data_IF_961777805833
#
_entry.id   IF_961777805833
#
_cell.length_a   1.000
_cell.length_b   1.000
_cell.length_c   1.000
_cell.angle_alpha   90.00
_cell.angle_beta   90.00
_cell.angle_gamma   90.00
#
_symmetry.space_group_name_H-M   'P 1'
#
loop_
_entity.id
_entity.type
_entity.pdbx_description
1 polymer ?
#
# COMPACT_ATOMS: atom_id res chain seq x y z
N UNK A 1 2.72 0.60 20.25
CA UNK A 1 3.56 1.24 19.40
C UNK A 1 2.30 1.93 18.09
N UNK A 2 3.01 3.07 17.72
CA UNK A 2 2.56 4.02 16.91
C UNK A 2 2.94 2.69 15.27
N UNK A 3 2.39 3.51 14.47
CA UNK A 3 2.68 2.80 13.04
C UNK A 3 4.02 3.76 12.32
N UNK A 4 4.59 4.74 12.68
CA UNK A 4 5.73 5.69 12.75
C UNK A 4 6.62 4.92 13.42
N UNK A 5 6.58 4.39 14.77
CA UNK A 5 7.23 3.43 15.24
C UNK A 5 7.89 2.22 14.95
N UNK A 6 6.82 1.67 14.54
CA UNK A 6 6.85 0.22 13.86
C UNK A 6 7.77 0.46 12.58
N UNK A 7 7.53 1.65 11.94
CA UNK A 7 8.18 1.67 10.54
C UNK A 7 9.60 2.01 10.95
N UNK A 8 10.19 2.82 12.24
CA UNK A 8 11.20 3.27 12.40
C UNK A 8 12.15 1.98 12.94
N UNK A 9 11.75 0.78 13.61
CA UNK A 9 12.42 0.09 14.11
C UNK A 9 12.22 -1.18 12.81
N UNK A 10 11.66 -1.52 11.85
CA UNK A 10 11.38 -2.94 11.14
C UNK A 10 12.53 -2.73 10.54
N UNK A 11 13.13 -3.88 10.10
CA UNK A 11 14.26 -4.24 9.58
C UNK A 11 13.95 -4.27 7.83
N UNK A 12 14.78 -4.50 7.07
CA UNK A 12 14.55 -4.49 5.41
C UNK A 12 13.83 -5.46 4.62
N UNK A 13 13.71 -6.26 5.74
CA UNK A 13 12.01 -7.41 5.59
C UNK A 13 11.03 -6.56 5.51
N UNK A 14 10.83 -6.30 6.97
CA UNK A 14 9.47 -5.47 6.99
C UNK A 14 9.30 -4.44 6.90
N UNK A 15 10.11 -3.54 6.54
CA UNK A 15 10.26 -2.10 5.48
C UNK A 15 9.70 -2.72 4.04
N UNK A 16 10.02 -3.62 3.29
CA UNK A 16 9.95 -4.00 2.25
C UNK A 16 8.41 -5.01 2.38
N UNK A 17 8.03 -5.85 2.61
CA UNK A 17 6.53 -6.24 3.05
C UNK A 17 5.68 -4.99 3.45
N UNK A 18 6.03 -4.25 3.95
CA UNK A 18 4.84 -2.86 4.81
C UNK A 18 4.70 -2.11 3.49
N UNK A 19 6.01 -1.60 3.15
CA UNK A 19 5.16 -0.98 1.51
C UNK A 19 4.39 -1.77 0.57
N UNK A 20 5.26 -3.00 0.13
CA UNK A 20 4.31 -3.81 -0.66
C UNK A 20 3.15 -3.97 -0.44
N UNK A 21 2.62 -4.13 0.54
CA UNK A 21 1.59 -4.76 1.13
C UNK A 21 0.38 -3.42 0.84
N UNK A 22 0.97 -2.67 1.20
CA UNK A 22 0.42 -1.00 0.70
C UNK A 22 0.15 -0.74 -0.73
N UNK A 23 1.33 -1.02 -1.33
CA UNK A 23 1.02 -1.34 -3.10
C UNK A 23 -0.16 -2.21 -3.61
N UNK A 24 -0.01 -3.46 -3.12
CA UNK A 24 -0.66 -4.62 -3.30
C UNK A 24 -2.48 -4.50 -3.24
N UNK A 25 -3.07 -3.90 -1.91
CA UNK A 25 -3.72 -3.26 -1.60
C UNK A 25 -4.55 -2.55 -2.94
N UNK A 26 -4.00 -1.68 -3.41
CA UNK A 26 -3.68 -0.45 -4.10
C UNK A 26 -3.75 -0.86 -5.71
N UNK A 27 -3.76 -1.82 -5.95
CA UNK A 27 -3.69 -2.79 -7.23
C UNK A 27 -5.02 -2.67 -7.94
N UNK A 28 -6.13 -2.08 -7.59
CA UNK A 28 -7.44 -2.45 -8.36
C UNK A 28 -7.51 -1.00 -9.20
N UNK A 29 -6.52 -0.06 -8.13
CA UNK A 29 -6.59 1.29 -8.92
C UNK A 29 -5.45 1.28 -9.79
N UNK A 30 -4.95 0.77 -10.14
CA UNK A 30 -3.52 0.49 -10.99
C UNK A 30 -4.04 -0.52 -12.39
N UNK A 31 -5.13 -0.63 -12.47
CA UNK A 31 -6.03 -1.61 -13.42
C UNK A 31 -5.26 -3.25 -13.19
N UNK A 32 -4.17 -3.43 -12.52
CA UNK A 32 -3.47 -5.01 -12.45
C UNK A 32 -4.38 -6.09 -11.90
N UNK A 33 -4.04 -7.14 -12.44
CA UNK A 33 -4.60 -8.42 -12.01
C UNK A 33 -4.08 -8.60 -10.60
N UNK A 34 -4.39 -9.67 -9.44
CA UNK A 34 -4.31 -10.54 -8.42
C UNK A 34 -3.26 -10.88 -8.04
N UNK A 35 -2.10 -11.45 -9.39
CA UNK A 35 -0.64 -11.67 -9.43
C UNK A 35 0.16 -10.77 -9.45
N UNK A 36 -0.37 -9.90 -10.20
CA UNK A 36 0.94 -8.75 -10.73
C UNK A 36 1.94 -8.17 -9.57
N UNK A 37 1.53 -8.56 -8.39
CA UNK A 37 3.27 -8.60 -7.65
C UNK A 37 3.17 -9.73 -6.94
N UNK A 38 2.82 -10.60 -7.11
CA UNK A 38 3.23 -12.34 -6.93
C UNK A 38 5.13 -12.46 -7.33
N UNK A 39 5.89 -11.75 -8.06
CA UNK A 39 7.37 -11.76 -8.01
C UNK A 39 8.10 -11.02 -7.27
N UNK A 40 7.21 -9.97 -6.52
CA UNK A 40 8.00 -9.41 -5.44
C UNK A 40 7.80 -9.76 -4.28
N UNK A 41 6.60 -10.47 -3.85
CA UNK A 41 6.45 -11.04 -2.44
C UNK A 41 7.23 -12.45 -2.47
N UNK A 42 7.72 -12.79 -3.52
CA UNK A 42 8.32 -13.99 -4.06
C UNK A 42 9.53 -13.85 -3.68
N UNK A 43 10.55 -12.60 -4.33
CA UNK A 43 11.76 -12.51 -4.39
C UNK A 43 11.81 -11.84 -1.94
N UNK A 44 10.62 -11.81 -1.70
CA UNK A 44 11.01 -11.39 0.04
C UNK A 44 10.66 -12.75 0.52
N UNK A 45 10.46 -13.94 -0.29
CA UNK A 45 10.14 -15.05 0.62
C UNK A 45 11.27 -16.21 0.38
N UNK A 46 12.50 -15.81 -0.47
CA UNK A 46 13.00 -16.96 -1.10
C UNK A 46 14.73 -16.23 -0.41
N UNK A 47 15.43 -17.38 0.14
CA UNK A 47 16.63 -17.63 0.61
C UNK A 47 18.11 -17.15 -0.64
N UNK A 48 19.20 -17.06 -0.43
CA UNK A 48 19.82 -16.20 -1.00
C UNK A 48 20.66 -17.25 -2.44
N UNK A 49 19.82 -18.22 -2.58
CA UNK A 49 20.08 -19.32 -3.44
C UNK A 49 19.60 -19.48 -4.41
N UNK A 50 18.08 -18.79 -4.50
CA UNK A 50 17.18 -18.74 -5.68
C UNK A 50 16.33 -17.21 -5.88
N UNK A 51 17.69 -16.16 -5.72
CA UNK A 51 16.76 -15.12 -5.85
C UNK A 51 16.82 -14.35 -6.93
N UNK A 52 15.57 -13.87 -7.10
CA UNK A 52 15.08 -13.09 -7.70
C UNK A 52 15.33 -11.51 -7.90
N UNK A 53 16.18 -11.13 -8.09
CA UNK A 53 16.80 -9.83 -8.29
C UNK A 53 15.45 -8.68 -8.23
N UNK A 54 15.39 -7.97 -7.15
CA UNK A 54 13.93 -7.27 -6.34
C UNK A 54 14.07 -6.14 -7.63
N UNK A 55 14.82 -5.47 -8.24
CA UNK A 55 15.10 -4.28 -8.78
C UNK A 55 14.74 -4.91 -10.19
N UNK A 56 14.97 -6.20 -10.67
CA UNK A 56 14.26 -6.73 -11.61
C UNK A 56 12.74 -6.53 -11.68
N UNK A 57 12.16 -7.71 -10.70
CA UNK A 57 10.90 -7.47 -10.71
C UNK A 57 10.31 -5.83 -9.97
N UNK A 58 10.89 -5.41 -9.99
CA UNK A 58 9.98 -3.90 -9.48
C UNK A 58 9.87 -3.15 -11.38
N UNK A 59 10.65 -3.47 -12.04
CA UNK A 59 10.72 -3.07 -13.11
C UNK A 59 9.78 -3.58 -14.05
N UNK A 60 9.91 -5.09 -13.86
CA UNK A 60 8.94 -6.06 -14.73
C UNK A 60 7.39 -5.24 -14.17
N UNK A 61 7.08 -4.66 -12.83
CA UNK A 61 5.87 -4.79 -12.69
C UNK A 61 5.25 -2.97 -13.05
N UNK A 62 6.32 -2.23 -12.88
CA UNK A 62 6.14 -0.89 -13.57
C UNK A 62 5.95 -1.21 -15.01
N UNK A 63 6.63 -1.63 -15.63
CA UNK A 63 6.35 -2.23 -17.06
C UNK A 63 4.83 -2.43 -17.49
N UNK A 64 4.57 -3.41 -16.84
CA UNK A 64 3.39 -4.15 -16.92
C UNK A 64 1.81 -2.65 -16.20
N UNK A 65 2.24 -2.64 -15.56
CA UNK A 65 1.17 -1.35 -14.61
C UNK A 65 1.60 -0.28 -14.96
N UNK A 66 2.21 0.27 -16.16
CA UNK A 66 2.57 1.90 -16.46
C UNK A 66 1.57 1.96 -17.32
N UNK A 67 0.34 2.09 -17.61
CA UNK A 67 -0.70 2.29 -18.88
C UNK A 67 -0.26 4.03 -18.89
N UNK A 68 0.58 3.96 -20.03
CA UNK A 68 0.32 5.41 -20.65
C UNK A 68 -0.90 6.65 -20.76
N UNK A 69 -2.13 6.05 -21.09
CA UNK A 69 -2.86 6.95 -20.93
C UNK A 69 -3.24 7.16 -19.36
N UNK A 70 -2.68 7.80 -18.49
CA UNK A 70 -3.16 8.46 -16.95
C UNK A 70 -4.84 8.50 -17.09
N UNK A 71 -5.22 8.12 -16.55
CA UNK A 71 -6.64 8.50 -16.36
C UNK A 71 -6.81 10.23 -16.12
N UNK A 72 -8.21 10.23 -17.56
CA UNK A 72 -8.83 11.49 -17.56
C UNK A 72 -9.59 11.88 -16.55
N UNK A 73 -9.39 12.91 -15.71
CA UNK A 73 -10.34 13.29 -14.24
C UNK A 73 -8.75 13.44 -13.17
N UNK A 74 -7.85 14.51 -13.76
CA UNK A 74 -7.65 15.45 -12.40
C UNK A 74 -8.72 16.35 -11.81
N UNK A 75 -9.17 15.56 -10.77
CA UNK A 75 -10.34 16.69 -10.32
C UNK A 75 -11.59 15.47 -9.59
N UNK A 76 -11.29 14.55 -9.58
CA UNK A 76 -11.96 13.28 -8.94
C UNK A 76 -11.44 12.43 -7.94
N UNK A 77 -12.55 12.21 -6.78
CA UNK A 77 -11.06 11.36 -5.50
C UNK A 77 -10.55 10.40 -6.41
N UNK A 78 -11.65 9.19 -7.23
CA UNK A 78 -10.93 8.56 -7.98
C UNK A 78 -9.75 8.36 -8.55
N UNK A 79 -9.80 9.69 -9.49
CA UNK A 79 -8.46 9.95 -9.89
C UNK A 79 -7.04 10.50 -9.35
N UNK A 80 -7.77 11.25 -8.20
CA UNK A 80 -6.84 11.48 -7.16
C UNK A 80 -5.74 10.54 -6.51
N UNK A 81 -6.86 9.33 -6.20
CA UNK A 81 -6.28 7.65 -5.87
C UNK A 81 -5.43 7.43 -6.40
N UNK A 82 -6.07 6.77 -8.18
CA UNK A 82 -5.13 7.04 -8.92
C UNK A 82 -3.97 7.09 -8.86
N UNK A 83 -3.81 8.68 -8.67
CA UNK A 83 -2.04 9.12 -9.26
C UNK A 83 -1.39 8.85 -7.98
N UNK A 84 -2.51 8.87 -6.61
CA UNK A 84 -1.42 8.18 -5.36
C UNK A 84 -1.02 6.86 -5.76
N UNK A 85 -1.83 5.89 -6.47
CA UNK A 85 -0.90 4.33 -6.35
C UNK A 85 -0.02 4.40 -7.43
N UNK A 86 -0.29 5.05 -8.13
CA UNK A 86 1.02 5.25 -9.45
C UNK A 86 2.34 6.27 -8.74
N UNK A 87 2.08 6.66 -7.31
CA UNK A 87 3.26 7.38 -7.37
C UNK A 87 3.76 6.72 -6.22
N UNK A 88 2.92 5.21 -5.28
CA UNK A 88 3.62 4.50 -4.48
C UNK A 88 4.68 3.48 -5.60
N UNK A 89 3.71 3.32 -6.77
CA UNK A 89 5.06 2.30 -7.75
C UNK A 89 5.89 3.16 -8.07
N UNK A 90 5.98 3.82 -8.54
CA UNK A 90 7.07 4.88 -9.23
C UNK A 90 8.11 5.01 -8.04
N UNK A 91 7.93 5.01 -6.65
CA UNK A 91 8.79 5.42 -5.74
C UNK A 91 9.55 4.06 -4.82
N UNK A 92 9.23 2.98 -5.34
CA UNK A 92 9.58 1.54 -5.40
C UNK A 92 10.98 1.46 -5.73
N UNK A 93 12.09 0.79 -4.88
CA UNK A 93 13.45 1.11 -4.74
C UNK A 93 13.63 -0.32 -6.07
N UNK A 94 14.94 0.46 -6.48
CA UNK A 94 15.45 -0.68 -7.22
C UNK A 94 16.63 -1.11 -6.78
N UNK A 95 16.92 -0.54 -5.82
CA UNK A 95 18.02 -1.00 -4.78
C UNK A 95 17.61 -1.38 -3.27
N UNK A 96 17.43 -2.75 -2.71
CA UNK A 96 16.54 -3.08 -1.48
C UNK A 96 17.90 -2.66 -0.36
N UNK A 97 18.13 -1.40 -0.40
CA UNK A 97 18.60 -1.05 1.21
C UNK A 97 17.26 -0.22 2.11
N UNK A 98 17.64 -1.03 3.38
CA UNK A 98 16.80 -0.63 4.77
C UNK A 98 16.61 1.48 4.37
N UNK A 99 17.19 2.14 3.81
CA UNK A 99 17.46 3.63 3.92
C UNK A 99 16.36 3.83 2.60
N UNK A 100 16.09 2.80 1.58
CA UNK A 100 15.64 3.28 0.75
C UNK A 100 14.45 2.61 1.43
N UNK A 101 13.90 1.64 1.82
CA UNK A 101 13.23 0.75 2.04
C UNK A 101 12.17 1.56 2.67
N UNK A 102 12.83 2.32 3.69
CA UNK A 102 11.98 3.07 4.58
C UNK A 102 11.39 4.30 4.22
N UNK A 103 11.98 4.93 3.08
CA UNK A 103 11.53 6.05 2.41
C UNK A 103 10.18 5.78 1.38
N UNK A 104 10.28 4.37 0.67
CA UNK A 104 9.03 3.71 0.25
C UNK A 104 8.17 3.16 0.50
N UNK A 105 8.39 2.59 2.04
CA UNK A 105 7.25 2.01 2.99
C UNK A 105 6.19 3.46 3.84
N UNK A 106 7.10 4.44 4.08
CA UNK A 106 6.56 6.03 4.52
C UNK A 106 5.49 6.33 3.11
N UNK A 107 6.10 6.90 2.02
CA UNK A 107 5.33 7.10 0.55
C UNK A 107 4.47 5.90 0.48
N UNK A 108 4.58 4.73 0.93
CA UNK A 108 3.17 3.63 0.43
C UNK A 108 1.95 4.07 1.55
N UNK A 109 2.78 4.70 2.74
CA UNK A 109 1.67 4.10 4.21
C UNK A 109 1.00 5.44 4.46
N UNK A 110 1.47 6.37 3.60
CA UNK A 110 0.99 7.80 3.90
C UNK A 110 -0.49 7.72 2.54
N UNK A 111 0.20 7.09 1.48
CA UNK A 111 -0.68 7.07 0.35
C UNK A 111 -1.71 5.90 0.18
N UNK A 112 -1.28 5.12 0.76
CA UNK A 112 -2.73 4.04 1.22
C UNK A 112 -3.54 4.44 2.32
N UNK A 113 -3.64 5.16 3.05
CA UNK A 113 -4.37 5.97 4.30
C UNK A 113 -5.51 7.12 3.60
N UNK A 114 -4.67 7.93 2.39
CA UNK A 114 -5.35 9.17 1.87
C UNK A 114 -5.68 8.33 0.69
N UNK A 115 -5.66 7.49 0.06
CA UNK A 115 -6.65 6.52 -0.91
C UNK A 115 -8.24 6.44 -0.17
N UNK A 116 -7.94 5.37 0.81
CA UNK A 116 -8.83 5.24 1.73
C UNK A 116 -9.83 6.14 1.92
N UNK A 117 -9.35 6.99 2.59
CA UNK A 117 -9.80 8.66 2.63
C UNK A 117 -10.86 8.94 1.74
N UNK A 118 -9.81 9.18 0.73
CA UNK A 118 -10.41 9.87 -0.97
C UNK A 118 -11.93 8.93 -1.48
N UNK A 119 -11.86 7.92 -1.12
CA UNK A 119 -12.28 6.51 -1.43
C UNK A 119 -13.52 6.14 -0.29
N UNK A 120 -13.86 6.41 0.67
CA UNK A 120 -14.70 6.63 1.92
C UNK A 120 -15.80 7.12 1.58
N UNK A 121 -17.09 7.08 1.29
CA UNK A 121 -18.32 7.25 1.36
C UNK A 121 -18.84 7.85 2.46
N UNK A 122 -18.49 7.70 3.90
CA UNK A 122 -18.46 7.77 4.69
C UNK A 122 -17.99 9.48 5.40
N UNK A 123 -16.91 9.14 4.99
CA UNK A 123 -16.01 10.51 4.86
C UNK A 123 -16.99 12.08 4.64
N UNK A 124 -17.50 12.63 5.64
CA UNK A 124 -17.67 14.05 5.47
C UNK A 124 -16.75 14.54 4.70
N UNK A 125 -16.72 15.95 4.08
CA UNK A 125 -15.90 16.08 3.11
C UNK A 125 -15.59 17.70 4.40
N UNK A 126 -15.12 17.07 5.31
CA UNK A 126 -14.22 17.42 6.38
C UNK A 126 -12.62 17.49 5.72
N UNK A 127 -12.28 18.92 5.86
CA UNK A 127 -10.68 19.19 4.81
C UNK A 127 -9.52 18.64 5.86
N UNK A 128 -9.52 16.52 5.94
CA UNK A 128 -8.75 16.19 6.32
C UNK A 128 -7.32 16.27 5.56
N UNK A 129 -6.67 17.28 5.87
CA UNK A 129 -5.40 17.26 4.79
C UNK A 129 -4.39 16.42 5.33
N UNK A 130 -2.90 16.77 4.79
CA UNK A 130 -1.88 15.85 5.44
C UNK A 130 -1.50 15.87 6.85
N UNK A 131 -1.77 16.45 7.45
CA UNK A 131 -1.63 16.28 9.11
C UNK A 131 -2.77 15.25 9.70
N UNK A 132 -3.90 15.53 9.54
CA UNK A 132 -4.50 14.21 9.68
C UNK A 132 -4.59 12.89 9.72
N UNK A 133 -3.54 12.68 8.34
CA UNK A 133 -2.82 11.54 8.28
C UNK A 133 -1.61 11.19 8.76
N UNK A 134 -1.05 12.06 8.99
CA UNK A 134 0.49 12.14 10.08
C UNK A 134 -0.40 11.50 11.73
N UNK A 135 -1.18 12.79 12.08
CA UNK A 135 -1.55 12.27 13.03
C UNK A 135 -2.39 10.57 13.76
N UNK A 136 -2.77 10.29 12.44
CA UNK A 136 -3.15 9.10 12.33
C UNK A 136 -2.16 8.19 12.88
N UNK A 137 -1.24 7.78 11.82
CA UNK A 137 0.09 7.23 11.93
C UNK A 137 0.63 7.50 13.24
N UNK A 138 0.69 8.39 14.08
CA UNK A 138 1.37 8.83 15.44
C UNK A 138 0.00 8.18 16.55
N UNK A 139 -1.14 7.62 16.38
CA UNK A 139 -2.01 7.06 17.15
C UNK A 139 -2.85 7.62 17.85
N UNK A 140 -3.35 8.74 16.88
CA UNK A 140 -4.77 9.34 17.32
C UNK A 140 -5.48 9.14 16.52
N UNK A 141 -6.35 7.85 16.76
CA UNK A 141 -7.55 7.42 16.31
C UNK A 141 -8.60 8.20 16.15
N UNK A 142 -9.24 9.24 16.82
CA UNK A 142 -10.24 9.92 17.06
C UNK A 142 -10.85 10.18 15.53
N UNK A 143 -12.23 10.26 15.42
CA UNK A 143 -13.54 10.09 14.17
C UNK A 143 -12.38 9.51 12.90
N UNK A 144 -11.96 8.56 13.10
CA UNK A 144 -11.09 7.70 11.85
C UNK A 144 -12.34 7.41 11.02
N UNK A 145 -12.51 7.58 9.79
CA UNK A 145 -13.50 6.92 8.74
C UNK A 145 -13.07 4.85 9.21
N UNK A 146 -14.16 3.82 8.78
CA UNK A 146 -14.23 3.05 8.86
C UNK A 146 -13.28 2.13 8.20
N UNK A 147 -13.09 3.24 6.91
CA UNK A 147 -11.97 2.44 5.89
C UNK A 147 -10.59 2.68 6.04
N UNK A 148 -10.35 4.00 6.58
CA UNK A 148 -8.89 4.66 6.97
C UNK A 148 -8.79 3.68 7.86
N UNK A 149 -9.21 3.58 9.02
CA UNK A 149 -9.03 2.53 10.28
C UNK A 149 -8.90 1.20 9.74
N UNK A 150 -9.65 0.58 9.00
CA UNK A 150 -9.35 -0.82 8.45
C UNK A 150 -7.78 -0.69 7.99
N UNK A 151 -7.64 0.41 7.10
CA UNK A 151 -6.59 0.26 6.32
C UNK A 151 -5.16 0.56 7.51
N UNK A 152 -5.31 1.33 8.16
CA UNK A 152 -4.28 1.82 9.43
C UNK A 152 -4.09 -0.01 10.74
N UNK A 153 -5.48 -0.49 10.85
CA UNK A 153 -4.49 -1.75 11.36
C UNK A 153 -4.49 -2.73 10.54
N UNK A 154 -4.27 -2.80 9.28
CA UNK A 154 -3.56 -3.62 7.95
C UNK A 154 -1.98 -3.24 8.00
N UNK A 155 -1.86 -2.48 8.00
CA UNK A 155 -0.44 -1.53 8.19
C UNK A 155 0.05 -2.14 9.86
N UNK A 156 -0.35 -2.11 10.53
CA UNK A 156 -0.06 -2.18 12.07
C UNK A 156 -0.01 -3.67 11.93
N UNK A 157 -0.30 -4.88 11.25
CA UNK A 157 -0.60 -6.26 11.58
C UNK A 157 0.41 -6.20 10.71
N UNK A 158 0.55 -5.89 9.53
CA UNK A 158 1.69 -6.89 8.77
C UNK A 158 3.17 -6.73 8.80
N UNK A 159 3.42 -5.20 9.70
CA UNK A 159 4.53 -5.23 10.08
C UNK A 159 4.96 -5.52 11.67
N UNK A 160 3.80 -6.25 12.39
CA UNK A 160 4.01 -7.17 13.66
C UNK A 160 4.18 -8.15 13.56
N UNK A 161 3.07 -8.82 12.12
CA UNK A 161 3.51 -10.42 11.54
C UNK A 161 5.11 -10.78 11.38
N UNK A 162 5.40 -9.61 11.00
CA UNK A 162 6.79 -9.58 10.09
C UNK A 162 7.84 -9.70 10.94
N UNK A 163 7.66 -8.79 11.70
CA UNK A 163 8.79 -8.47 13.05
C UNK A 163 8.84 -9.78 14.08
N UNK A 164 7.60 -10.35 14.23
CA UNK A 164 7.60 -11.64 15.24
C UNK A 164 7.84 -12.53 15.02
N UNK A 165 7.73 -12.99 13.44
CA UNK A 165 7.54 -14.21 12.39
C UNK A 165 8.97 -14.09 11.34
N UNK A 166 9.52 -13.28 10.76
CA UNK A 166 10.48 -13.02 9.89
C UNK A 166 9.66 -13.46 8.83
N UNK A 167 10.56 -14.52 7.53
CA UNK A 167 9.72 -14.67 6.14
C UNK A 167 8.52 -15.72 6.80
N UNK A 168 8.55 -16.56 7.59
CA UNK A 168 6.73 -17.36 8.07
C UNK A 168 6.33 -16.52 8.18
N UNK A 169 6.34 -15.20 8.51
CA UNK A 169 5.07 -14.09 8.63
C UNK A 169 4.65 -13.71 7.43
N UNK A 170 5.22 -13.69 6.34
CA UNK A 170 4.99 -13.24 4.79
C UNK A 170 3.90 -13.49 4.33
N UNK A 171 3.60 -15.32 4.29
CA UNK A 171 2.25 -15.69 4.15
C UNK A 171 1.54 -14.91 5.20
N UNK A 172 1.11 -15.04 5.96
CA UNK A 172 -0.08 -14.08 6.64
C UNK A 172 -0.35 -12.98 6.46
N UNK A 173 1.24 -12.15 5.64
CA UNK A 173 1.20 -10.79 5.85
C UNK A 173 0.44 -10.52 4.44
N UNK A 174 0.71 -11.26 3.56
CA UNK A 174 -0.21 -11.79 2.08
C UNK A 174 -1.72 -11.53 2.15
N UNK A 175 -2.09 -12.34 3.21
CA UNK A 175 -3.37 -12.89 2.77
C UNK A 175 -4.50 -11.65 3.72
N UNK A 176 -4.17 -11.39 4.76
CA UNK A 176 -4.02 -9.82 4.92
C UNK A 176 -4.38 -8.86 3.68
N UNK A 177 -3.18 -8.48 3.28
CA UNK A 177 -3.19 -7.89 1.60
C UNK A 177 -4.07 -8.17 0.90
N UNK A 178 -4.23 -9.39 0.30
CA UNK A 178 -5.27 -9.86 -0.43
C UNK A 178 -6.79 -9.88 -0.25
N UNK A 179 -7.34 -9.66 1.15
CA UNK A 179 -8.80 -9.08 1.72
C UNK A 179 -8.64 -7.87 2.04
N UNK A 180 -7.58 -6.83 2.16
CA UNK A 180 -7.77 -5.39 1.75
C UNK A 180 -8.00 -5.04 0.49
N UNK A 181 -7.43 -5.72 -0.53
CA UNK A 181 -7.61 -5.93 -1.57
C UNK A 181 -8.83 -5.85 -2.34
N UNK A 182 -9.76 -7.27 -1.95
CA UNK A 182 -11.02 -7.05 -2.04
C UNK A 182 -11.42 -6.73 -1.95
N UNK A 183 -11.47 -5.49 -0.50
CA UNK A 183 -12.38 -4.27 0.26
C UNK A 183 -12.16 -3.67 -0.84
N UNK A 184 -10.84 -2.87 -1.02
CA UNK A 184 -10.55 -1.73 -1.99
C UNK A 184 -11.36 -1.75 -3.49
N UNK A 185 -11.44 -3.11 -3.98
CA UNK A 185 -11.93 -3.63 -5.47
C UNK A 185 -13.45 -3.45 -5.14
N UNK A 186 -14.39 -3.44 -4.02
CA UNK A 186 -15.81 -3.52 -3.54
C UNK A 186 -15.92 -2.41 -3.82
N UNK A 187 -14.98 -1.20 -3.22
CA UNK A 187 -15.01 0.24 -2.81
C UNK A 187 -15.54 0.72 -4.08
N UNK A 188 -14.16 0.71 -5.04
CA UNK A 188 -13.98 1.40 -6.38
C UNK A 188 -15.23 0.78 -7.29
N UNK A 189 -15.39 -0.23 -7.37
CA UNK A 189 -16.62 -0.99 -8.41
C UNK A 189 -18.04 -0.35 -7.83
N UNK A 190 -18.35 -0.13 -6.62
CA UNK A 190 -19.30 0.37 -6.21
C UNK A 190 -19.25 2.25 -6.54
N UNK A 191 -18.47 2.47 -6.42
CA UNK A 191 -18.39 4.22 -6.89
C UNK A 191 -18.52 4.04 -8.29
N UNK A 192 -18.15 3.75 -9.06
CA UNK A 192 -18.34 3.48 -10.56
C UNK A 192 -19.47 3.12 -10.94
N UNK A 193 -20.20 1.96 -10.07
CA UNK A 193 -21.90 2.19 -10.41
C UNK A 193 -22.88 3.43 -9.89
N UNK A 194 -22.55 3.84 -9.15
CA UNK A 194 -23.27 4.77 -8.82
C UNK A 194 -23.10 6.22 -9.17
N UNK A 195 -22.07 6.44 -10.73
CA UNK A 195 -21.95 7.29 -11.42
C UNK A 195 -22.75 6.90 -12.54
N UNK A 196 -23.21 6.15 -13.07
CA UNK A 196 -23.83 5.51 -14.25
C UNK A 196 -25.49 5.51 -14.24
#
# INVERSE_FOLDING_TARGET
MSLVELIAQADELGLAAGGLACLDRCVPLLGGDDEILRPLWASLAESEEGFRDWGECVEQVRAKLYVVDGPAGTGSAEGEAVVLAHRMLGAAPAERTAANLRKWADVCSVAALQIHGLLDATARAESDGASSVTDRREGRTQDMSPLVAAELRRQISVLELVAAHGPAGLRQARELTTEGRRVLRAVVSRRARGRA
#
